data_IF_390492223321
#
_entry.id   IF_390492223321
#
_cell.length_a   1.000
_cell.length_b   1.000
_cell.length_c   1.000
_cell.angle_alpha   90.00
_cell.angle_beta   90.00
_cell.angle_gamma   90.00
#
_symmetry.space_group_name_H-M   'P 1'
#
loop_
_entity.id
_entity.type
_entity.pdbx_description
1 polymer ?
#
# COMPACT_ATOMS: atom_id res chain seq x y z
N UNK A 1 -2.82 32.28 5.37
CA UNK A 1 -3.74 31.16 5.27
C UNK A 1 -3.29 29.96 5.78
N UNK A 2 -4.29 28.76 7.04
CA UNK A 2 -4.03 28.04 7.60
C UNK A 2 -3.25 27.10 6.74
N UNK A 3 -2.85 26.40 6.93
CA UNK A 3 -2.48 24.60 6.70
C UNK A 3 -3.68 24.08 6.23
N UNK A 4 -4.80 24.47 7.49
CA UNK A 4 -6.12 23.39 7.07
C UNK A 4 -6.99 24.14 5.78
N UNK A 5 -6.90 25.18 5.67
CA UNK A 5 -7.17 25.55 5.02
C UNK A 5 -7.01 25.84 3.34
N UNK A 6 -5.28 25.76 3.22
CA UNK A 6 -4.09 25.42 2.14
C UNK A 6 -4.36 23.39 1.84
N UNK A 7 -5.27 22.69 2.35
CA UNK A 7 -5.21 21.59 2.53
C UNK A 7 -6.86 21.29 2.11
N UNK A 8 -7.47 21.95 2.31
CA UNK A 8 -9.24 22.08 2.11
C UNK A 8 -9.53 22.51 0.11
N UNK A 9 -7.99 23.25 -0.27
CA UNK A 9 -8.21 24.35 -1.41
C UNK A 9 -7.80 23.09 -2.52
N UNK A 10 -6.95 22.18 -2.00
CA UNK A 10 -6.20 21.17 -2.67
C UNK A 10 -7.49 20.66 -4.04
N UNK A 11 -6.39 20.16 -4.77
CA UNK A 11 -7.42 19.68 -6.09
C UNK A 11 -8.53 18.85 -5.67
N UNK A 12 -10.06 18.61 -5.73
CA UNK A 12 -10.92 17.49 -5.69
C UNK A 12 -10.91 16.45 -6.11
N UNK A 13 -11.30 15.26 -5.63
CA UNK A 13 -11.77 14.36 -6.46
C UNK A 13 -12.42 13.87 -6.86
N UNK A 14 -13.35 14.84 -7.01
CA UNK A 14 -15.25 14.68 -8.02
C UNK A 14 -14.65 13.72 -8.90
N UNK A 15 -15.40 12.81 -9.42
CA UNK A 15 -15.93 11.61 -10.30
C UNK A 15 -14.62 10.63 -10.70
N UNK A 16 -13.48 10.52 -9.51
CA UNK A 16 -12.37 10.12 -9.62
C UNK A 16 -12.39 8.81 -8.25
N UNK A 17 -12.17 7.67 -9.28
CA UNK A 17 -12.00 6.36 -8.44
C UNK A 17 -10.38 6.24 -7.91
N UNK A 18 -10.35 5.61 -6.74
CA UNK A 18 -8.87 5.33 -6.67
C UNK A 18 -9.26 4.14 -5.43
N UNK A 19 -8.17 3.56 -6.52
CA UNK A 19 -7.62 1.71 -5.63
C UNK A 19 -6.90 2.15 -4.44
N UNK A 20 -7.07 1.40 -3.56
CA UNK A 20 -6.08 1.11 -2.14
C UNK A 20 -5.98 -0.08 -1.71
N UNK A 21 -4.82 -0.01 -2.19
CA UNK A 21 -4.52 -1.88 -1.42
C UNK A 21 -4.14 -1.94 0.25
N UNK A 22 -4.95 -2.43 0.90
CA UNK A 22 -4.76 -2.83 2.42
C UNK A 22 -6.10 -1.08 3.21
N UNK A 23 -6.67 -0.89 2.45
CA UNK A 23 -7.66 0.31 3.16
C UNK A 23 -8.28 0.16 4.20
N UNK A 24 -8.34 -1.24 4.47
CA UNK A 24 -9.20 -1.54 6.03
C UNK A 24 -8.38 -0.70 7.45
N UNK A 25 -7.54 0.04 7.45
CA UNK A 25 -6.58 0.03 8.57
C UNK A 25 -5.29 0.83 8.80
N UNK A 26 -4.62 1.90 9.42
CA UNK A 26 -3.31 2.51 9.96
C UNK A 26 -3.55 3.75 8.13
N UNK A 27 -2.66 3.63 7.61
CA UNK A 27 -2.54 4.68 6.83
C UNK A 27 -3.24 4.70 5.28
N UNK A 28 -3.48 3.39 5.20
CA UNK A 28 -4.54 3.04 3.42
C UNK A 28 -6.25 3.47 4.38
N UNK A 29 -6.38 3.19 5.41
CA UNK A 29 -7.73 3.80 5.59
C UNK A 29 -7.96 5.16 5.86
N UNK A 30 -6.58 5.71 6.17
CA UNK A 30 -6.42 7.11 6.06
C UNK A 30 -6.57 7.71 4.94
N UNK A 31 -5.92 6.76 4.34
CA UNK A 31 -6.49 7.55 2.47
C UNK A 31 -7.60 7.37 2.04
N UNK A 32 -7.89 6.21 2.27
CA UNK A 32 -9.65 6.22 1.74
C UNK A 32 -10.42 7.09 2.70
N UNK A 33 -10.45 7.60 3.47
CA UNK A 33 -11.43 8.46 4.36
C UNK A 33 -11.00 9.99 3.73
N UNK A 34 -9.54 9.71 2.99
CA UNK A 34 -8.97 11.55 2.69
C UNK A 34 -10.01 11.34 1.80
N UNK A 35 -9.50 9.76 0.13
CA UNK A 35 -10.30 10.29 -1.12
C UNK A 35 -11.61 10.32 -0.90
N UNK A 36 -12.69 10.37 -0.04
CA UNK A 36 -13.96 10.22 0.21
C UNK A 36 -14.30 11.58 0.46
N UNK A 37 -13.47 12.03 1.76
CA UNK A 37 -13.53 13.47 1.62
C UNK A 37 -13.60 14.24 0.70
N UNK A 38 -12.20 14.23 0.04
CA UNK A 38 -12.34 15.05 -1.30
C UNK A 38 -13.59 14.85 -2.40
N UNK A 39 -14.05 14.12 -2.02
CA UNK A 39 -15.51 13.57 -3.15
C UNK A 39 -15.12 12.68 -4.18
N UNK A 40 -13.99 11.76 -4.15
CA UNK A 40 -14.02 10.85 -4.59
C UNK A 40 -14.38 9.41 -4.13
N UNK A 41 -14.91 8.46 -5.25
CA UNK A 41 -14.95 6.70 -5.24
C UNK A 41 -13.23 5.95 -4.85
N UNK A 42 -14.09 4.70 -3.76
CA UNK A 42 -12.82 4.13 -3.36
C UNK A 42 -13.16 2.68 -3.93
N UNK A 43 -11.84 1.93 -4.66
CA UNK A 43 -11.99 0.49 -4.32
C UNK A 43 -10.45 0.38 -2.92
N UNK A 44 -11.14 -0.69 -2.14
CA UNK A 44 -10.94 -1.45 -1.54
C UNK A 44 -10.56 -2.96 -1.85
N UNK A 45 -8.62 -2.68 -1.89
CA UNK A 45 -8.35 -3.94 -1.90
C UNK A 45 -7.59 -4.67 -0.54
N UNK A 46 -8.46 -5.68 0.03
CA UNK A 46 -8.21 -6.20 0.97
C UNK A 46 -8.25 -7.87 1.17
N UNK A 47 -7.50 -8.55 2.05
CA UNK A 47 -7.43 -9.65 2.34
C UNK A 47 -8.89 -10.11 3.35
N UNK A 48 -9.12 -9.65 4.02
CA UNK A 48 -10.62 -9.97 5.28
C UNK A 48 -11.38 -9.23 4.57
N UNK A 49 -12.50 -9.50 3.59
CA UNK A 49 -13.60 -9.53 3.07
C UNK A 49 -14.55 -9.01 4.62
N UNK A 50 -14.74 -9.29 5.50
CA UNK A 50 -15.57 -9.19 6.67
C UNK A 50 -15.19 -7.56 7.05
N UNK A 51 -14.04 -7.60 7.64
CA UNK A 51 -13.58 -6.35 7.90
C UNK A 51 -13.36 -5.46 6.95
N UNK A 52 -13.63 -5.78 5.44
CA UNK A 52 -13.65 -4.69 4.29
C UNK A 52 -14.94 -4.07 4.80
N UNK A 53 -16.13 -4.88 4.84
CA UNK A 53 -17.23 -4.82 4.52
C UNK A 53 -17.50 -3.84 5.83
N UNK A 54 -17.18 -4.01 6.83
CA UNK A 54 -17.57 -3.60 8.55
C UNK A 54 -17.04 -2.11 8.08
N UNK A 55 -15.70 -1.88 7.38
CA UNK A 55 -15.12 -0.36 7.19
C UNK A 55 -16.18 0.06 6.39
N UNK A 56 -16.86 -0.69 5.33
CA UNK A 56 -17.15 0.01 4.31
C UNK A 56 -18.74 1.01 4.58
N UNK A 57 -19.39 0.28 5.51
CA UNK A 57 -20.81 0.23 6.48
C UNK A 57 -20.53 1.46 6.80
N UNK A 58 -19.09 1.52 7.54
CA UNK A 58 -19.05 2.66 8.94
C UNK A 58 -18.55 3.98 7.81
N UNK A 59 -18.23 3.62 6.88
CA UNK A 59 -17.54 4.95 5.49
C UNK A 59 -18.88 5.30 5.42
N UNK A 60 -20.20 5.08 4.74
CA UNK A 60 -20.75 4.93 3.61
C UNK A 60 -21.72 5.62 4.41
N UNK A 61 -21.61 5.25 6.14
CA UNK A 61 -22.69 6.28 7.09
C UNK A 61 -22.45 7.82 7.19
N UNK A 62 -20.63 7.62 7.45
CA UNK A 62 -20.66 9.15 7.38
C UNK A 62 -20.67 9.75 5.82
N UNK A 63 -19.90 9.59 4.85
CA UNK A 63 -19.82 9.45 3.75
C UNK A 63 -20.78 9.70 2.14
N UNK A 64 -21.92 9.47 2.40
CA UNK A 64 -23.18 9.41 2.06
C UNK A 64 -23.54 9.18 0.71
N UNK A 65 -22.75 10.09 -0.22
CA UNK A 65 -23.01 9.74 -1.55
C UNK A 65 -21.64 9.71 -2.38
N UNK A 66 -21.25 8.55 -1.66
CA UNK A 66 -20.11 8.32 -2.45
C UNK A 66 -19.90 6.40 -2.61
N UNK A 67 -19.42 6.14 -3.39
CA UNK A 67 -19.23 4.74 -3.96
C UNK A 67 -17.76 4.17 -3.46
N UNK A 68 -17.84 2.84 -2.83
CA UNK A 68 -16.83 1.49 -1.98
C UNK A 68 -17.25 0.94 -2.45
N UNK A 69 -16.21 -0.07 -3.31
CA UNK A 69 -16.12 -0.77 -3.82
C UNK A 69 -14.91 -1.92 -3.16
N UNK A 70 -15.10 -3.28 -2.71
CA UNK A 70 -13.96 -4.12 -2.07
C UNK A 70 -13.72 -4.83 -3.49
N UNK A 71 -12.40 -5.36 -3.04
CA UNK A 71 -11.84 -6.43 -4.27
C UNK A 71 -11.29 -7.35 -3.30
N UNK A 72 -11.40 -8.62 -2.99
CA UNK A 72 -10.31 -9.64 -2.65
C UNK A 72 -9.01 -9.50 -3.33
N UNK A 73 -7.79 -9.81 -1.93
CA UNK A 73 -6.57 -9.16 -2.45
C UNK A 73 -5.34 -9.23 -1.48
N UNK A 74 -5.17 -10.83 -1.56
CA UNK A 74 -3.98 -11.20 -1.14
C UNK A 74 -2.39 -10.88 -1.03
N UNK A 75 -1.99 -9.75 -0.97
CA UNK A 75 -0.58 -9.46 -1.92
C UNK A 75 0.32 -10.47 -1.99
N UNK A 76 0.14 -11.60 -1.02
CA UNK A 76 0.93 -12.75 -0.65
C UNK A 76 1.10 -14.24 -1.47
N UNK A 77 -0.21 -13.82 -2.36
CA UNK A 77 -0.97 -15.08 -2.92
C UNK A 77 -0.95 -14.74 -4.14
N UNK A 78 -0.22 -15.73 -5.08
CA UNK A 78 -0.11 -15.43 -6.80
C UNK A 78 -1.72 -15.15 -7.79
N UNK A 79 -2.31 -15.95 -6.84
CA UNK A 79 -3.63 -16.13 -7.52
C UNK A 79 -4.30 -15.66 -6.94
N UNK A 80 -4.74 -14.96 -5.70
CA UNK A 80 -5.44 -14.03 -5.74
C UNK A 80 -5.26 -12.60 -6.26
N UNK A 81 -3.87 -12.36 -6.24
CA UNK A 81 -2.91 -11.54 -7.32
C UNK A 81 -3.94 -10.93 -8.62
N UNK A 82 -3.86 -12.50 -9.36
CA UNK A 82 -3.79 -12.52 -10.90
C UNK A 82 -5.74 -12.21 -10.65
N UNK A 83 -6.82 -13.08 -9.86
CA UNK A 83 -7.93 -12.87 -10.13
C UNK A 83 -8.13 -11.16 -9.58
N UNK A 84 -7.83 -10.45 -8.59
CA UNK A 84 -8.00 -9.01 -8.56
C UNK A 84 -7.55 -8.08 -9.94
N UNK A 85 -6.55 -8.68 -10.11
CA UNK A 85 -6.11 -7.65 -11.17
C UNK A 85 -7.37 -7.98 -12.34
N UNK A 86 -7.71 -9.15 -12.77
CA UNK A 86 -9.15 -9.27 -13.49
C UNK A 86 -10.20 -8.37 -13.56
N UNK A 87 -10.65 -8.77 -11.97
CA UNK A 87 -11.84 -7.58 -11.54
C UNK A 87 -11.21 -6.12 -11.67
N UNK A 88 -10.21 -5.68 -11.65
CA UNK A 88 -10.00 -4.48 -11.74
C UNK A 88 -10.01 -4.18 -13.37
N UNK A 89 -8.92 -5.02 -14.29
CA UNK A 89 -9.60 -4.48 -15.72
C UNK A 89 -10.85 -4.86 -16.54
N UNK A 90 -11.90 -5.44 -15.48
CA UNK A 90 -13.23 -5.63 -15.90
C UNK A 90 -13.99 -4.75 -15.30
N UNK A 91 -14.18 -4.25 -14.10
CA UNK A 91 -15.04 -3.26 -13.35
C UNK A 91 -14.52 -2.08 -13.22
N UNK A 92 -13.63 -2.20 -12.68
CA UNK A 92 -12.47 -0.41 -12.66
C UNK A 92 -11.31 0.29 -13.38
N UNK A 93 -11.16 0.15 -14.58
CA UNK A 93 -10.14 -0.14 -15.44
C UNK A 93 -10.19 1.58 -15.85
N UNK A 94 -10.99 2.16 -15.28
CA UNK A 94 -11.04 3.52 -15.65
C UNK A 94 -10.76 4.56 -13.85
N UNK A 95 -10.02 3.50 -13.21
CA UNK A 95 -9.42 3.67 -11.90
C UNK A 95 -8.00 5.50 -12.03
N UNK A 96 -8.60 6.58 -11.76
CA UNK A 96 -7.86 7.89 -11.41
C UNK A 96 -6.63 7.41 -10.92
N UNK A 97 -6.51 6.38 -9.63
CA UNK A 97 -4.94 6.42 -9.20
C UNK A 97 -5.00 4.83 -8.33
N UNK A 98 -3.89 3.96 -8.35
CA UNK A 98 -3.54 2.86 -7.72
C UNK A 98 -2.52 2.95 -6.40
N UNK A 99 -3.33 3.08 -5.28
CA UNK A 99 -2.26 2.77 -4.03
C UNK A 99 -1.64 1.79 -3.54
N UNK A 100 -0.45 1.57 -3.81
CA UNK A 100 0.18 0.14 -3.21
C UNK A 100 0.74 0.70 -1.68
N UNK A 101 -0.35 0.16 -1.25
CA UNK A 101 -0.27 0.84 0.39
C UNK A 101 0.22 -0.65 0.99
N UNK A 102 -0.25 -1.68 0.73
CA UNK A 102 -0.19 -3.06 1.68
C UNK A 102 0.42 -3.42 2.16
N UNK A 103 1.27 -3.56 2.92
CA UNK A 103 2.44 -3.91 3.41
C UNK A 103 2.53 -4.56 4.63
N UNK A 104 3.70 -5.33 4.97
CA UNK A 104 3.29 -6.01 6.60
C UNK A 104 5.40 -6.21 7.29
N UNK A 105 5.19 -5.98 8.23
CA UNK A 105 6.63 -5.96 9.22
C UNK A 105 6.23 -7.31 10.46
N UNK A 106 6.84 -8.45 9.62
CA UNK A 106 6.73 -9.24 10.86
C UNK A 106 8.14 -9.63 11.97
N UNK A 107 7.93 -9.61 13.03
CA UNK A 107 9.18 -10.26 13.97
C UNK A 107 9.32 -11.72 14.03
N UNK A 108 8.87 -12.13 13.49
CA UNK A 108 8.70 -13.95 13.56
C UNK A 108 8.92 -14.15 11.92
N UNK A 109 10.50 -15.08 12.36
CA UNK A 109 10.34 -15.55 10.39
C UNK A 109 9.29 -16.48 10.36
N UNK A 110 9.03 -16.05 8.94
CA UNK A 110 7.90 -17.33 8.63
C UNK A 110 8.33 -16.84 7.21
N UNK A 111 8.57 -18.27 6.58
CA UNK A 111 8.60 -18.66 5.12
C UNK A 111 7.74 -18.60 4.20
N UNK A 112 7.30 -17.92 3.23
CA UNK A 112 6.17 -18.61 2.16
C UNK A 112 6.94 -19.69 1.45
N UNK A 113 6.30 -20.92 1.71
CA UNK A 113 6.59 -22.05 1.67
C UNK A 113 6.31 -22.40 0.01
N UNK A 114 6.20 -21.59 -0.51
CA UNK A 114 5.20 -21.85 -2.42
C UNK A 114 6.67 -21.22 -2.80
N UNK A 115 7.21 -20.36 -2.31
CA UNK A 115 8.51 -19.28 -3.37
C UNK A 115 9.76 -19.64 -2.56
N UNK A 116 9.88 -20.25 -1.32
CA UNK A 116 11.03 -20.77 -0.44
C UNK A 116 11.32 -18.81 -0.44
N UNK A 117 11.14 -17.86 -0.01
CA UNK A 117 11.14 -16.58 0.46
C UNK A 117 10.16 -16.37 1.70
N UNK A 118 11.00 -15.31 2.52
CA UNK A 118 10.51 -14.90 3.93
C UNK A 118 8.78 -13.83 3.42
N UNK A 119 7.78 -14.13 4.03
CA UNK A 119 6.92 -13.38 3.87
C UNK A 119 6.74 -12.09 3.46
N UNK A 120 7.29 -11.00 4.27
CA UNK A 120 7.83 -10.04 4.05
C UNK A 120 8.28 -9.56 3.34
N UNK A 121 9.04 -10.25 2.27
CA UNK A 121 9.66 -10.04 1.12
C UNK A 121 8.40 -10.31 -0.06
N UNK A 122 7.91 -11.26 -0.34
CA UNK A 122 6.78 -11.59 -0.81
C UNK A 122 5.85 -10.75 -1.31
N UNK A 123 5.40 -10.04 0.08
CA UNK A 123 4.50 -9.39 0.13
C UNK A 123 4.60 -7.84 -0.42
N UNK A 124 5.61 -7.28 0.41
CA UNK A 124 6.02 -5.98 0.02
C UNK A 124 6.32 -5.65 -1.33
N UNK A 125 7.22 -6.79 -1.78
CA UNK A 125 7.97 -6.74 -3.16
C UNK A 125 7.39 -7.13 -4.35
N UNK A 126 7.41 -8.43 -4.10
CA UNK A 126 7.00 -9.73 -5.21
C UNK A 126 5.58 -9.40 -5.75
N UNK A 127 5.02 -9.34 -4.62
CA UNK A 127 3.36 -8.88 -4.76
C UNK A 127 3.15 -7.93 -5.72
N UNK A 128 3.72 -6.67 -5.22
CA UNK A 128 3.49 -5.41 -5.95
C UNK A 128 4.04 -5.31 -7.47
N UNK A 129 5.08 -6.20 -7.99
CA UNK A 129 5.68 -6.76 -9.19
C UNK A 129 4.60 -7.51 -10.35
N UNK A 130 3.99 -8.20 -9.18
CA UNK A 130 3.61 -9.00 -10.03
C UNK A 130 1.90 -8.40 -10.15
N UNK A 131 1.32 -7.61 -9.49
CA UNK A 131 0.53 -6.96 -9.39
C UNK A 131 0.30 -6.44 -10.99
N UNK A 132 1.51 -5.03 -11.06
CA UNK A 132 1.75 -4.16 -11.63
C UNK A 132 2.24 -4.97 -13.17
N UNK A 133 3.20 -6.00 -13.20
CA UNK A 133 3.27 -6.98 -14.33
C UNK A 133 1.95 -7.32 -14.78
N UNK A 134 0.77 -7.81 -14.72
CA UNK A 134 -0.34 -8.42 -15.27
C UNK A 134 -1.44 -7.39 -15.30
N UNK A 135 -1.19 -6.16 -14.76
CA UNK A 135 -1.89 -4.89 -14.92
C UNK A 135 -1.41 -3.96 -15.84
N UNK A 136 -0.52 -3.33 -15.80
CA UNK A 136 0.06 -1.97 -16.62
C UNK A 136 -0.02 -2.50 -17.81
N UNK A 137 0.41 -3.93 -18.78
CA UNK A 137 0.41 -3.81 -19.75
C UNK A 137 -0.89 -4.03 -20.63
N UNK A 138 -1.89 -3.84 -20.08
CA UNK A 138 -3.52 -4.30 -20.00
C UNK A 138 -4.35 -2.81 -19.76
N UNK A 139 -3.32 -1.92 -19.31
CA UNK A 139 -4.30 -0.30 -18.87
C UNK A 139 -4.42 0.65 -20.33
N UNK A 140 -5.17 1.31 -20.33
CA UNK A 140 -4.93 2.41 -21.49
C UNK A 140 -5.34 3.47 -20.98
N UNK A 141 -4.90 4.83 -20.95
CA UNK A 141 -5.30 5.66 -20.55
C UNK A 141 -4.33 6.40 -19.63
N UNK A 142 -4.79 7.54 -18.74
CA UNK A 142 -4.52 8.39 -17.82
C UNK A 142 -4.35 7.35 -16.55
N UNK A 143 -3.33 6.71 -16.05
CA UNK A 143 -3.47 6.29 -14.68
C UNK A 143 -1.95 6.55 -13.90
N UNK A 144 -2.54 7.07 -12.01
CA UNK A 144 -1.35 7.38 -11.13
C UNK A 144 -1.16 6.31 -10.40
N UNK A 145 -0.06 5.97 -10.36
CA UNK A 145 1.05 4.49 -9.53
C UNK A 145 1.55 4.87 -8.56
N UNK A 146 0.99 4.69 -7.12
CA UNK A 146 1.40 5.39 -5.62
C UNK A 146 2.49 4.39 -4.94
N UNK A 147 3.42 4.76 -5.28
CA UNK A 147 4.55 3.38 -4.35
C UNK A 147 4.84 3.83 -3.01
N UNK A 148 4.24 3.09 -1.62
CA UNK A 148 4.34 3.50 -0.51
C UNK A 148 5.83 3.17 0.10
N UNK A 149 6.52 4.07 -0.16
CA UNK A 149 8.20 3.47 0.06
C UNK A 149 8.60 3.48 2.10
N UNK A 150 9.42 3.91 2.35
CA UNK A 150 9.84 3.89 3.68
C UNK A 150 11.66 4.06 4.07
N UNK A 151 11.79 4.97 4.94
CA UNK A 151 13.02 6.14 4.83
C UNK A 151 14.10 4.94 5.14
N UNK A 152 13.84 3.67 5.81
CA UNK A 152 14.50 2.31 5.82
C UNK A 152 15.23 1.70 4.39
N UNK A 153 14.63 2.22 3.56
CA UNK A 153 14.65 1.40 2.39
C UNK A 153 16.21 1.72 1.65
N UNK A 154 16.72 3.07 1.83
CA UNK A 154 18.17 3.16 1.85
C UNK A 154 19.44 2.99 2.79
N UNK A 155 18.88 1.91 3.74
CA UNK A 155 19.78 1.54 4.69
C UNK A 155 20.15 0.22 4.75
N UNK A 156 20.07 -0.14 3.23
CA UNK A 156 20.44 -1.49 2.95
C UNK A 156 22.17 -1.48 2.48
N UNK A 157 23.10 -1.79 3.08
CA UNK A 157 24.62 -2.20 2.95
C UNK A 157 24.98 -2.87 2.00
N UNK A 158 24.39 -4.18 1.68
CA UNK A 158 24.69 -5.31 1.34
C UNK A 158 23.94 -5.52 0.00
N UNK A 159 24.65 -6.02 -1.08
CA UNK A 159 23.82 -6.28 -2.46
C UNK A 159 23.10 -7.51 -1.79
N UNK A 160 22.05 -7.44 -2.50
CA UNK A 160 20.64 -8.39 -2.16
C UNK A 160 20.89 -9.57 -3.48
N UNK A 161 22.11 -10.56 -2.50
CA UNK A 161 22.62 -11.86 -3.53
C UNK A 161 21.70 -12.40 -3.61
N UNK A 162 20.50 -12.85 -2.83
CA UNK A 162 19.40 -13.58 -3.18
C UNK A 162 18.04 -13.18 -2.24
N UNK A 163 17.12 -13.41 -3.16
CA UNK A 163 15.65 -12.90 -1.92
C UNK A 163 15.49 -14.30 -1.12
N UNK A 164 15.79 -15.47 -1.25
CA UNK A 164 16.03 -16.47 -0.57
C UNK A 164 17.20 -16.93 0.15
N UNK A 165 17.59 -16.24 0.47
CA UNK A 165 18.48 -15.69 2.00
C UNK A 165 18.11 -16.33 2.76
N UNK A 166 18.19 -17.41 3.96
CA UNK A 166 17.31 -17.68 5.37
C UNK A 166 17.77 -17.35 6.42
N UNK A 167 18.81 -16.53 6.38
CA UNK A 167 19.36 -15.61 7.11
C UNK A 167 19.25 -14.48 7.51
N UNK A 168 18.54 -14.02 7.28
CA UNK A 168 18.05 -12.55 7.13
C UNK A 168 16.58 -12.32 8.32
N UNK A 169 17.28 -11.15 9.70
CA UNK A 169 16.67 -10.62 10.42
C UNK A 169 15.12 -10.57 10.00
N UNK A 170 14.12 -10.12 10.45
CA UNK A 170 13.06 -9.59 10.66
C UNK A 170 12.96 -7.94 9.74
N UNK A 171 13.82 -6.90 10.62
CA UNK A 171 14.46 -6.05 9.89
C UNK A 171 14.72 -6.08 8.82
N UNK A 172 16.17 -6.88 8.68
CA UNK A 172 16.48 -6.78 6.85
C UNK A 172 15.59 -7.21 6.21
N UNK A 173 14.64 -8.12 6.58
CA UNK A 173 13.54 -8.31 5.53
C UNK A 173 13.31 -7.62 5.08
N UNK A 174 12.20 -6.05 5.61
CA UNK A 174 11.56 -5.39 5.66
C UNK A 174 12.30 -4.29 4.86
N UNK A 175 13.65 -3.86 5.22
CA UNK A 175 14.57 -3.32 4.62
C UNK A 175 14.41 -3.66 3.24
N UNK A 176 15.19 -4.80 2.98
CA UNK A 176 14.95 -5.14 1.83
C UNK A 176 13.69 -5.18 0.86
N UNK A 177 12.65 -5.64 0.93
CA UNK A 177 11.03 -5.51 0.73
C UNK A 177 11.25 -4.28 0.39
N UNK A 178 11.30 -2.91 1.39
CA UNK A 178 11.10 -1.46 0.75
C UNK A 178 12.32 -0.69 -0.01
N UNK A 179 13.86 -1.53 -0.12
CA UNK A 179 14.23 -1.35 -1.10
C UNK A 179 13.73 -2.06 -2.33
N UNK A 180 13.44 -3.12 -2.41
CA UNK A 180 12.57 -3.82 -3.47
C UNK A 180 11.10 -2.81 -4.20
N UNK A 181 10.76 -1.78 -3.48
CA UNK A 181 9.41 -1.15 -3.84
C UNK A 181 10.05 -0.26 -4.52
N UNK A 182 11.26 0.70 -4.14
CA UNK A 182 11.76 1.90 -4.76
C UNK A 182 12.35 1.55 -6.14
N UNK A 183 13.23 0.44 -5.83
CA UNK A 183 13.61 -0.44 -7.44
C UNK A 183 12.65 -0.53 -8.35
N UNK A 184 11.36 -1.26 -8.16
CA UNK A 184 10.10 -1.14 -9.09
C UNK A 184 9.77 0.53 -9.26
N UNK A 185 9.65 1.15 -8.37
CA UNK A 185 9.19 2.70 -8.41
C UNK A 185 10.12 3.51 -10.34
N UNK A 186 11.91 3.00 -9.18
CA UNK A 186 12.61 3.70 -10.34
C UNK A 186 12.14 2.96 -12.08
N UNK A 187 11.90 1.87 -11.98
CA UNK A 187 11.91 0.37 -13.12
C UNK A 187 10.54 1.35 -13.76
N UNK A 188 9.25 1.36 -13.10
CA UNK A 188 8.32 1.82 -13.83
C UNK A 188 8.14 3.17 -14.33
N UNK A 189 8.95 3.78 -13.42
CA UNK A 189 9.04 5.32 -13.96
C UNK A 189 9.97 5.63 -15.44
N UNK A 190 10.84 5.23 -15.51
CA UNK A 190 11.87 5.33 -16.67
C UNK A 190 11.43 4.66 -17.93
N UNK A 191 10.35 3.68 -17.50
CA UNK A 191 9.40 3.15 -19.20
C UNK A 191 8.80 4.26 -19.68
N UNK A 192 9.06 4.31 -20.88
CA UNK A 192 8.23 4.91 -21.71
C UNK A 192 6.38 4.77 -21.88
N UNK A 193 5.90 4.83 -20.63
CA UNK A 193 4.40 4.42 -20.53
C UNK A 193 3.69 5.50 -20.66
N UNK A 194 2.71 5.67 -21.76
CA UNK A 194 1.84 6.22 -22.86
C UNK A 194 0.73 6.60 -21.23
N UNK A 195 0.84 7.67 -20.70
CA UNK A 195 -0.29 8.50 -20.16
C UNK A 195 -0.53 7.89 -17.98
N UNK A 196 1.19 6.99 -18.10
CA UNK A 196 1.15 6.47 -16.71
C UNK A 196 2.26 7.61 -15.98
N UNK A 197 1.58 7.88 -15.00
CA UNK A 197 2.75 8.40 -13.57
C UNK A 197 2.64 7.94 -12.54
N UNK A 198 4.05 7.67 -12.07
CA UNK A 198 4.36 7.18 -10.78
C UNK A 198 4.71 7.95 -9.91
N UNK A 199 4.87 7.70 -8.90
CA UNK A 199 4.92 8.72 -7.38
C UNK A 199 5.67 7.58 -6.41
N UNK A 200 6.32 8.19 -5.26
CA UNK A 200 7.27 7.49 -4.41
C UNK A 200 6.84 8.60 -3.24
N UNK A 201 5.71 7.72 -1.91
CA UNK A 201 5.93 8.60 -1.16
C UNK A 201 6.30 8.03 0.13
N UNK A 202 6.70 8.33 0.99
CA UNK A 202 7.37 7.66 2.05
C UNK A 202 6.22 8.79 3.47
N UNK A 203 5.87 7.88 4.01
CA UNK A 203 4.76 8.38 5.28
C UNK A 203 5.43 8.99 6.50
N UNK A 204 6.96 8.62 6.80
CA UNK A 204 7.47 9.19 7.63
C UNK A 204 7.19 8.35 9.19
N UNK A 205 7.90 8.72 10.39
CA UNK A 205 7.55 7.89 11.16
C UNK A 205 5.82 7.92 11.62
N UNK A 206 5.29 7.28 11.30
CA UNK A 206 3.87 6.86 11.70
C UNK A 206 2.99 5.88 12.63
N UNK A 207 2.68 5.96 13.66
CA UNK A 207 1.91 4.95 14.79
C UNK A 207 0.97 4.47 14.00
N UNK A 208 1.47 3.23 13.02
CA UNK A 208 0.56 2.07 12.32
C UNK A 208 1.18 1.28 12.74
N UNK A 209 -0.38 -0.22 12.49
CA UNK A 209 -0.42 -1.32 13.07
C UNK A 209 0.75 -2.48 12.10
N UNK A 210 0.96 -1.25 11.67
CA UNK A 210 2.51 -2.53 10.91
C UNK A 210 3.23 -2.96 12.08
N UNK A 211 3.68 -2.87 13.17
CA UNK A 211 4.05 -3.18 14.59
C UNK A 211 3.36 -4.06 15.30
N UNK A 212 2.38 -4.35 14.56
CA UNK A 212 1.46 -4.83 15.80
C UNK A 212 1.56 -6.39 16.36
N UNK A 213 2.42 -6.99 15.61
CA UNK A 213 3.11 -8.63 16.02
C UNK A 213 4.62 -8.22 16.93
N UNK A 214 4.67 -6.75 17.42
CA UNK A 214 5.74 -6.65 18.06
C UNK A 214 5.38 -6.90 19.55
N UNK A 215 6.11 -7.39 20.57
CA UNK A 215 5.83 -6.76 22.26
C UNK A 215 4.93 -5.55 22.55
N UNK A 216 4.29 -5.65 23.34
CA UNK A 216 3.75 -4.51 23.50
C UNK A 216 4.74 -3.25 24.64
N UNK A 217 5.69 -3.96 24.91
CA UNK A 217 6.61 -2.93 25.50
C UNK A 217 7.26 -1.64 24.08
N UNK A 218 7.43 -2.27 23.31
CA UNK A 218 8.09 -2.13 21.70
C UNK A 218 6.96 -0.83 20.97
N UNK A 219 5.96 -1.82 20.88
CA UNK A 219 4.53 -0.69 20.41
C UNK A 219 4.16 0.64 21.30
N UNK A 220 4.37 0.34 22.69
CA UNK A 220 4.31 1.15 24.09
C UNK A 220 5.55 2.42 23.28
N UNK A 221 6.76 2.00 23.73
CA UNK A 221 7.57 2.68 23.24
C UNK A 221 7.63 3.76 22.03
N UNK A 222 7.41 3.06 20.89
CA UNK A 222 7.20 3.49 19.32
C UNK A 222 6.25 4.57 19.86
N UNK A 223 4.64 4.67 20.03
CA UNK A 223 3.91 5.61 20.36
C UNK A 223 4.09 7.00 21.03
N UNK A 224 5.27 6.37 22.44
CA UNK A 224 5.81 7.35 23.16
C UNK A 224 7.29 8.30 22.27
N UNK A 225 7.72 7.28 21.91
CA UNK A 225 8.58 8.28 20.63
C UNK A 225 8.03 9.36 19.84
N UNK A 226 6.70 8.90 19.27
CA UNK A 226 6.25 9.42 18.06
C UNK A 226 5.78 10.64 19.10
N UNK A 227 4.93 10.34 20.34
CA UNK A 227 4.19 11.55 20.79
C UNK A 227 5.56 12.72 21.40
N UNK A 228 6.33 12.08 21.78
CA UNK A 228 7.46 13.18 22.19
C UNK A 228 7.68 13.91 21.34
N UNK A 229 8.20 13.38 20.55
CA UNK A 229 9.23 13.88 18.78
C UNK A 229 8.28 14.61 17.81
N UNK A 230 6.87 14.57 17.90
CA UNK A 230 6.01 14.42 16.84
C UNK A 230 4.82 15.10 17.31
N UNK A 231 4.85 15.58 18.30
CA UNK A 231 3.04 16.80 18.43
C UNK A 231 3.40 17.44 18.06
N UNK A 232 2.14 17.67 16.72
CA UNK A 232 1.88 18.49 16.24
C UNK A 232 0.17 18.51 17.07
#
# INVERSE_FOLDING_TARGET
>A
MSIKKYLNNLQQLSNKKVIVTGGTSGIGLSIVKEVLFKGGDVVIMARNLSKANEVKEKLLAKYMNRHIDIVEYDQSDNQSIIKAVDIVLKEHQDFYALVMNAGIFQNKHKLCLKDDMYLTIKTNYVGVNLLLTNLLPKLKGEHRFIFQGSLVAGWHNKSIKSLKDKNLSAFQQYIISKSGVEALFYHYSTLNNNGFSFYLVEPGLTSTDIIRDFPSFIRWAGKVFLKVFFSF
#
